data_IF_621084657005
#
_entry.id   IF_621084657005
#
_cell.length_a   1.000
_cell.length_b   1.000
_cell.length_c   1.000
_cell.angle_alpha   90.00
_cell.angle_beta   90.00
_cell.angle_gamma   90.00
#
_symmetry.space_group_name_H-M   'P 1'
#
loop_
_entity.id
_entity.type
_entity.pdbx_description
1 polymer ?
#
# COMPACT_ATOMS: atom_id res chain seq x y z
N UNK A 1 -4.53 -1.63 23.21
CA UNK A 1 -5.34 -1.92 23.74
C UNK A 1 -6.41 -2.86 22.15
N UNK A 2 -6.70 -4.28 22.64
CA UNK A 2 -7.00 -5.35 21.89
C UNK A 2 -8.40 -5.09 22.06
N UNK A 3 -9.39 -5.22 21.40
CA UNK A 3 -10.76 -5.32 21.52
C UNK A 3 -11.57 -6.06 20.84
N UNK A 4 -12.01 -7.05 21.11
CA UNK A 4 -13.64 -7.79 19.85
C UNK A 4 -13.90 -6.54 19.25
N UNK A 5 -13.75 -7.18 17.47
CA UNK A 5 -14.11 -6.33 16.86
C UNK A 5 -15.52 -7.01 16.28
N UNK A 6 -16.41 -6.40 16.65
CA UNK A 6 -17.77 -6.04 16.29
C UNK A 6 -18.15 -4.90 15.23
N UNK A 7 -19.40 -5.14 14.71
CA UNK A 7 -19.65 -3.73 13.94
C UNK A 7 -19.67 -2.76 14.67
N UNK A 8 -20.75 -2.86 15.58
CA UNK A 8 -20.54 -1.33 16.73
C UNK A 8 -19.23 -1.05 16.96
N UNK A 9 -18.48 -1.92 17.44
CA UNK A 9 -17.19 -1.34 17.93
C UNK A 9 -16.49 -0.96 17.37
N UNK A 10 -16.41 -1.13 15.76
CA UNK A 10 -15.80 -1.04 14.62
C UNK A 10 -16.35 0.57 14.68
N UNK A 11 -17.69 1.11 14.16
CA UNK A 11 -17.95 1.90 14.04
C UNK A 11 -17.67 3.03 14.56
N UNK A 12 -17.32 2.92 16.06
CA UNK A 12 -17.24 3.56 17.19
C UNK A 12 -15.59 3.73 17.33
N UNK A 13 -14.69 2.87 16.68
CA UNK A 13 -13.44 3.14 16.55
C UNK A 13 -12.78 3.66 15.37
N UNK A 14 -13.62 3.93 14.23
CA UNK A 14 -13.58 4.88 13.29
C UNK A 14 -13.95 6.11 13.60
N UNK A 15 -15.04 6.38 14.47
CA UNK A 15 -14.84 7.69 14.91
C UNK A 15 -13.78 8.28 15.28
N UNK A 16 -13.21 8.04 16.31
CA UNK A 16 -11.97 8.50 17.04
C UNK A 16 -10.44 8.34 16.28
N UNK A 17 -10.74 6.96 15.54
CA UNK A 17 -9.34 6.74 14.63
C UNK A 17 -8.50 7.71 13.38
N UNK A 18 -7.38 8.13 13.85
CA UNK A 18 -6.76 9.18 12.83
C UNK A 18 -6.25 8.83 11.56
N UNK A 19 -6.18 6.96 11.67
CA UNK A 19 -5.65 6.30 10.41
C UNK A 19 -6.47 4.94 10.80
N UNK A 20 -6.48 4.56 9.55
CA UNK A 20 -7.15 3.05 9.21
C UNK A 20 -5.87 2.18 8.30
N UNK A 21 -5.91 0.57 9.16
CA UNK A 21 -4.87 -0.16 8.52
C UNK A 21 -6.00 -1.41 7.94
N UNK A 22 -6.31 -1.65 7.05
CA UNK A 22 -7.21 -2.88 6.83
C UNK A 22 -6.50 -3.78 5.96
N UNK A 23 -7.34 -5.24 6.39
CA UNK A 23 -6.85 -6.38 5.23
C UNK A 23 -6.07 -7.69 5.95
N UNK A 24 -5.22 -7.64 6.75
CA UNK A 24 -4.41 -8.55 7.41
C UNK A 24 -5.35 -9.16 8.24
N UNK A 25 -5.58 -10.25 7.84
CA UNK A 25 -6.54 -11.38 8.23
C UNK A 25 -8.14 -10.57 8.76
N UNK A 26 -8.54 -10.04 8.06
CA UNK A 26 -9.93 -9.73 7.51
C UNK A 26 -10.98 -10.95 7.22
N UNK A 27 -10.10 -11.47 5.99
CA UNK A 27 -11.45 -12.28 5.65
C UNK A 27 -11.65 -12.12 4.34
N UNK A 28 -12.54 -13.27 3.51
CA UNK A 28 -13.50 -12.37 2.41
C UNK A 28 -14.87 -12.95 2.50
N UNK A 29 -15.30 -13.31 3.80
CA UNK A 29 -16.72 -13.43 4.06
C UNK A 29 -17.47 -12.39 4.09
N UNK A 30 -18.50 -12.58 4.85
CA UNK A 30 -19.46 -11.50 4.44
C UNK A 30 -19.03 -10.70 5.91
N UNK A 31 -18.49 -11.43 6.75
CA UNK A 31 -18.11 -10.14 7.63
C UNK A 31 -16.88 -9.42 7.27
N UNK A 32 -15.53 -10.04 6.92
CA UNK A 32 -14.98 -8.74 5.79
C UNK A 32 -15.52 -8.11 5.15
N UNK A 33 -16.25 -8.20 4.09
CA UNK A 33 -17.18 -7.43 3.48
C UNK A 33 -17.71 -5.88 3.87
N UNK A 34 -18.69 -6.41 5.07
CA UNK A 34 -19.25 -5.14 5.04
C UNK A 34 -18.48 -4.84 6.45
N UNK A 35 -16.93 -5.40 7.11
CA UNK A 35 -16.15 -3.97 7.72
C UNK A 35 -15.43 -3.31 6.70
N UNK A 36 -15.15 -3.77 5.61
CA UNK A 36 -14.94 -2.97 4.69
C UNK A 36 -15.72 -2.33 3.62
N UNK A 37 -17.30 -2.13 3.97
CA UNK A 37 -17.77 -1.30 3.36
C UNK A 37 -17.79 0.17 4.63
N UNK A 38 -18.32 -0.14 5.69
CA UNK A 38 -17.49 0.64 6.77
C UNK A 38 -16.57 1.72 6.74
N UNK A 39 -15.50 0.90 6.12
CA UNK A 39 -14.61 1.68 6.09
C UNK A 39 -14.16 2.51 5.05
N UNK A 40 -14.96 1.83 4.04
CA UNK A 40 -15.25 2.95 2.49
C UNK A 40 -15.46 4.18 2.69
N UNK A 41 -16.36 4.81 3.98
CA UNK A 41 -16.86 5.98 4.32
C UNK A 41 -16.39 6.73 5.12
N UNK A 42 -14.43 6.33 5.58
CA UNK A 42 -13.87 7.14 5.94
C UNK A 42 -12.65 7.92 5.13
N UNK A 43 -12.92 8.72 6.08
CA UNK A 43 -12.23 10.33 4.85
C UNK A 43 -10.87 10.77 5.14
N UNK A 44 -10.41 10.12 6.51
CA UNK A 44 -9.06 9.76 6.60
C UNK A 44 -7.96 8.76 5.97
N UNK A 45 -6.61 9.26 6.24
CA UNK A 45 -5.65 8.02 5.65
C UNK A 45 -5.72 6.76 5.86
N UNK A 46 -5.82 5.96 5.23
CA UNK A 46 -6.48 4.87 4.93
C UNK A 46 -4.71 4.19 4.27
N UNK A 47 -4.84 2.56 5.15
CA UNK A 47 -3.85 1.62 4.54
C UNK A 47 -4.38 0.35 3.97
N UNK A 48 -4.54 -0.25 2.85
CA UNK A 48 -5.45 -1.36 2.54
C UNK A 48 -4.04 -2.27 2.10
N UNK A 49 -4.26 -4.07 2.72
CA UNK A 49 -3.51 -5.06 1.97
C UNK A 49 -3.83 -6.05 2.44
N UNK A 50 -3.56 -7.06 1.71
CA UNK A 50 -4.25 -8.74 1.89
C UNK A 50 -5.67 -8.67 1.31
N UNK A 51 -6.00 -9.36 2.12
CA UNK A 51 -7.81 -9.58 2.24
C UNK A 51 -8.47 -8.32 1.39
N UNK A 52 -8.12 -7.08 2.16
CA UNK A 52 -9.06 -6.01 1.62
C UNK A 52 -8.71 -5.13 0.17
N UNK A 53 -7.29 -5.96 -0.35
CA UNK A 53 -7.07 -5.85 -2.03
C UNK A 53 -7.43 -6.85 -2.55
N UNK A 54 -8.00 -7.66 -2.31
CA UNK A 54 -8.74 -9.07 -3.12
C UNK A 54 -10.16 -8.48 -2.90
N UNK A 55 -11.12 -7.93 -1.71
CA UNK A 55 -12.23 -7.39 -2.14
C UNK A 55 -11.95 -5.97 -3.09
N UNK A 56 -11.01 -5.26 -3.07
CA UNK A 56 -10.92 -4.07 -4.06
C UNK A 56 -10.37 -4.68 -5.45
N UNK A 57 -10.33 -5.76 -5.72
CA UNK A 57 -10.40 -6.59 -6.86
C UNK A 57 -11.55 -6.96 -7.46
N UNK A 58 -12.36 -7.22 -6.84
CA UNK A 58 -13.58 -7.49 -7.05
C UNK A 58 -14.77 -6.05 -7.04
N UNK A 59 -14.14 -5.36 -6.39
CA UNK A 59 -15.31 -4.09 -6.48
C UNK A 59 -14.64 -2.78 -6.46
N UNK A 60 -13.93 -2.54 -7.77
CA UNK A 60 -12.16 -1.67 -7.65
C UNK A 60 -13.60 -0.20 -7.26
N UNK A 61 -12.26 0.27 -6.67
CA UNK A 61 -13.15 1.99 -6.13
C UNK A 61 -11.90 2.86 -6.24
N UNK A 62 -12.35 4.06 -6.56
CA UNK A 62 -10.65 5.11 -6.46
C UNK A 62 -11.27 5.87 -5.59
N UNK A 63 -9.72 5.81 -4.32
CA UNK A 63 -9.73 7.15 -3.66
C UNK A 63 -8.23 7.54 -3.57
N UNK A 64 -8.11 8.86 -3.18
CA UNK A 64 -7.03 9.63 -2.67
C UNK A 64 -6.35 9.48 -1.49
N UNK A 65 -7.34 9.25 -0.25
CA UNK A 65 -6.88 9.07 0.78
C UNK A 65 -6.35 7.50 1.40
N UNK A 66 -5.66 6.75 0.15
CA UNK A 66 -5.04 5.44 0.73
C UNK A 66 -4.14 4.96 -0.21
N UNK A 67 -3.71 4.42 0.88
CA UNK A 67 -2.32 3.42 0.12
C UNK A 67 -2.53 2.25 0.18
N UNK A 68 -2.52 1.84 -0.94
CA UNK A 68 -2.68 0.07 -1.29
C UNK A 68 -0.70 -0.54 -1.37
N UNK A 69 -0.60 -1.96 -0.58
CA UNK A 69 0.55 -2.45 -0.94
C UNK A 69 0.41 -3.70 -1.12
N UNK A 70 0.56 -4.12 -2.02
CA UNK A 70 -0.25 -5.36 -3.14
C UNK A 70 1.53 -6.01 -3.68
N UNK A 71 1.65 -7.25 -3.12
CA UNK A 71 2.43 -8.20 -4.06
C UNK A 71 2.36 -8.61 -5.17
N UNK A 72 2.88 -9.11 -6.08
CA UNK A 72 3.01 -8.98 -7.63
C UNK A 72 2.24 -9.98 -8.13
N UNK A 73 1.52 -10.82 -6.90
CA UNK A 73 0.02 -11.89 -6.97
C UNK A 73 -1.34 -10.82 -6.35
N UNK A 74 -1.21 -10.14 -5.83
CA UNK A 74 -2.16 -9.20 -6.04
C UNK A 74 -1.98 -8.34 -6.64
N UNK A 75 -1.12 -7.33 -6.97
CA UNK A 75 -1.14 -6.75 -8.28
C UNK A 75 -1.47 -7.22 -9.33
N UNK A 76 -1.15 -8.43 -9.85
CA UNK A 76 -2.06 -9.02 -11.00
C UNK A 76 -3.59 -9.48 -10.86
N UNK A 77 -4.04 -9.29 -10.09
CA UNK A 77 -5.67 -9.51 -9.52
C UNK A 77 -6.43 -8.32 -10.02
N UNK A 78 -5.43 -6.95 -9.26
CA UNK A 78 -6.11 -5.69 -9.06
C UNK A 78 -5.87 -5.29 -10.37
N UNK A 79 -4.93 -5.76 -11.22
CA UNK A 79 -4.67 -5.30 -12.61
C UNK A 79 -5.65 -6.07 -14.02
N UNK A 80 -5.94 -7.15 -13.35
CA UNK A 80 -6.63 -8.14 -14.15
C UNK A 80 -5.48 -8.67 -15.39
N UNK A 81 -4.06 -9.25 -15.04
CA UNK A 81 -2.96 -9.32 -16.11
C UNK A 81 -2.41 -10.44 -15.18
N UNK A 82 -1.50 -11.47 -15.73
CA UNK A 82 -0.51 -12.22 -15.09
C UNK A 82 0.51 -11.33 -14.23
N UNK A 83 0.95 -12.09 -12.91
CA UNK A 83 2.22 -11.97 -12.71
C UNK A 83 3.21 -11.72 -13.20
N UNK A 84 3.35 -12.36 -14.40
CA UNK A 84 4.43 -12.41 -15.53
C UNK A 84 4.58 -11.17 -16.24
N UNK A 85 3.64 -10.30 -16.13
CA UNK A 85 3.41 -8.74 -16.90
C UNK A 85 3.89 -8.00 -15.65
N UNK A 86 2.81 -7.86 -14.19
CA UNK A 86 3.79 -7.14 -13.16
C UNK A 86 5.16 -7.25 -13.31
N UNK A 87 5.64 -8.48 -13.34
CA UNK A 87 7.21 -8.43 -12.93
C UNK A 87 8.32 -8.05 -14.20
N UNK A 88 7.77 -8.28 -15.44
CA UNK A 88 8.00 -7.74 -16.80
C UNK A 88 8.29 -6.12 -16.79
N UNK A 89 7.70 -5.28 -15.84
CA UNK A 89 7.45 -3.74 -16.32
C UNK A 89 6.99 -3.45 -14.70
N UNK A 90 7.96 -3.27 -13.14
CA UNK A 90 6.92 -2.98 -12.35
C UNK A 90 6.55 -1.31 -12.06
N UNK A 91 7.78 -0.73 -12.76
CA UNK A 91 7.25 0.56 -13.00
C UNK A 91 5.55 0.92 -13.46
N UNK A 92 5.74 0.68 -14.75
CA UNK A 92 4.57 0.87 -15.44
C UNK A 92 3.27 0.21 -14.73
N UNK A 93 3.75 -0.98 -14.03
CA UNK A 93 2.47 -1.02 -12.83
C UNK A 93 1.87 -0.96 -12.29
N UNK A 94 2.74 0.02 -11.38
CA UNK A 94 2.69 0.72 -10.37
C UNK A 94 1.77 2.18 -10.42
N UNK A 95 1.95 2.35 -11.28
CA UNK A 95 1.18 4.02 -12.41
C UNK A 95 0.17 3.39 -12.28
N UNK A 96 0.18 2.01 -13.19
CA UNK A 96 -1.49 1.62 -13.87
C UNK A 96 -2.00 1.67 -12.65
N UNK A 97 -2.01 0.95 -11.32
CA UNK A 97 -2.53 0.49 -9.67
C UNK A 97 -2.95 2.26 -9.30
N UNK A 98 -1.83 3.29 -9.28
CA UNK A 98 -2.09 4.40 -8.83
C UNK A 98 -3.44 5.48 -9.90
N UNK A 99 -3.48 5.29 -11.24
CA UNK A 99 -4.16 5.57 -12.17
C UNK A 99 -5.54 4.72 -12.11
N UNK A 100 -5.90 3.96 -11.85
CA UNK A 100 -6.86 2.70 -11.35
C UNK A 100 -7.83 3.33 -9.72
N UNK A 101 -6.99 3.15 -8.95
CA UNK A 101 -7.32 3.03 -7.49
C UNK A 101 -7.01 4.23 -6.96
N UNK A 102 -6.10 5.22 -7.23
CA UNK A 102 -6.01 6.61 -6.61
C UNK A 102 -5.03 6.56 -5.35
N UNK A 103 -4.87 7.70 -4.59
CA UNK A 103 -3.87 7.22 -3.84
C UNK A 103 -2.62 6.78 -3.93
N UNK A 104 -1.57 6.27 -3.05
CA UNK A 104 -0.34 5.55 -3.20
C UNK A 104 -0.51 3.79 -3.66
N UNK A 105 0.41 3.70 -4.44
CA UNK A 105 0.46 2.01 -4.62
C UNK A 105 1.94 1.68 -4.56
N UNK A 106 2.10 1.07 -3.51
CA UNK A 106 3.76 0.35 -2.69
C UNK A 106 3.10 -1.14 -3.60
N UNK A 107 4.16 -1.33 -4.52
CA UNK A 107 4.26 -2.44 -5.22
C UNK A 107 5.44 -3.97 -4.58
N UNK A 108 5.36 -4.73 -3.54
CA UNK A 108 5.87 -5.28 -3.07
C UNK A 108 6.94 -6.24 -3.80
N UNK A 109 8.78 -6.46 -3.16
CA UNK A 109 8.82 -7.25 -4.41
C UNK A 109 10.54 -7.06 -4.29
N UNK A 110 11.69 -7.45 -5.22
CA UNK A 110 12.52 -7.53 -5.20
C UNK A 110 12.64 -6.03 -5.70
N UNK A 111 13.47 -5.02 -5.17
CA UNK A 111 13.08 -3.28 -5.52
C UNK A 111 11.55 -3.01 -5.44
N UNK A 112 11.35 -2.74 -4.15
CA UNK A 112 9.66 -2.18 -4.11
C UNK A 112 9.80 -0.59 -4.91
N UNK A 113 8.42 -0.72 -5.20
CA UNK A 113 8.05 0.35 -6.32
C UNK A 113 7.12 0.96 -5.59
N UNK A 114 7.47 2.60 -5.13
CA UNK A 114 6.48 3.21 -4.43
C UNK A 114 5.99 4.32 -5.78
N UNK A 115 4.51 4.42 -5.93
CA UNK A 115 4.09 5.06 -6.97
C UNK A 115 2.99 6.04 -6.54
N UNK A 116 2.66 6.88 -6.92
CA UNK A 116 1.80 8.65 -6.01
C UNK A 116 1.22 9.35 -8.15
N UNK A 117 0.06 9.62 -7.72
CA UNK A 117 -0.37 10.68 -8.96
C UNK A 117 -0.01 11.94 -8.24
N UNK A 118 0.67 12.76 -9.75
CA UNK A 118 0.60 12.61 -10.99
C UNK A 118 1.81 11.75 -11.60
N UNK A 119 3.01 12.14 -10.91
CA UNK A 119 3.88 11.47 -11.79
C UNK A 119 5.38 10.93 -10.48
N UNK A 120 5.14 10.99 -9.05
CA UNK A 120 5.38 10.60 -8.17
C UNK A 120 6.09 9.09 -8.06
N UNK A 121 7.30 8.78 -8.33
CA UNK A 121 7.73 7.25 -8.66
C UNK A 121 9.07 7.26 -7.95
N UNK A 122 8.70 6.03 -7.04
CA UNK A 122 10.50 5.41 -6.43
C UNK A 122 10.83 4.54 -6.23
N UNK A 123 11.70 4.10 -6.27
CA UNK A 123 11.89 2.18 -6.62
C UNK A 123 13.00 2.50 -4.91
N UNK A 124 12.84 1.89 -4.01
CA UNK A 124 13.68 1.58 -3.03
C UNK A 124 13.92 -0.10 -3.05
N UNK A 125 15.04 0.65 -3.28
CA UNK A 125 16.26 -1.09 -3.25
C UNK A 125 17.00 -1.55 -2.16
N UNK A 126 16.11 -0.74 -1.13
CA UNK A 126 16.65 -1.53 0.13
C UNK A 126 15.48 -2.71 0.50
N UNK A 127 16.45 -4.14 0.46
CA UNK A 127 15.81 -5.63 0.52
C UNK A 127 16.45 -6.43 0.02
N UNK A 128 17.26 -7.69 1.32
CA UNK A 128 17.65 -8.68 0.78
C UNK A 128 16.68 -9.92 0.43
N UNK A 129 16.83 -10.74 0.06
CA UNK A 129 16.19 -11.71 -0.30
C UNK A 129 15.65 -12.43 0.90
N UNK A 130 15.64 -12.12 2.06
CA UNK A 130 15.35 -12.64 3.24
C UNK A 130 14.01 -11.81 3.78
N UNK A 131 13.55 -10.95 3.49
CA UNK A 131 12.35 -10.35 3.61
C UNK A 131 11.33 -10.94 3.05
N UNK A 132 11.58 -12.27 2.48
CA UNK A 132 10.08 -12.68 1.81
C UNK A 132 9.61 -14.06 3.15
N UNK A 133 9.66 -13.81 3.71
CA UNK A 133 9.06 -14.46 5.73
C UNK A 133 8.05 -13.91 5.26
N UNK A 134 6.99 -15.06 5.94
CA UNK A 134 5.40 -14.96 6.08
C UNK A 134 5.42 -13.68 7.50
N UNK A 135 4.59 -12.46 7.06
CA UNK A 135 4.36 -11.74 8.50
C UNK A 135 5.04 -10.37 8.16
N UNK A 136 6.32 -10.02 7.18
CA UNK A 136 6.30 -9.15 7.34
C UNK A 136 5.97 -7.72 6.19
N UNK A 137 4.77 -7.95 5.07
CA UNK A 137 3.86 -7.54 5.07
C UNK A 137 2.84 -6.84 6.05
N UNK A 138 2.32 -7.35 6.67
CA UNK A 138 1.76 -7.14 8.60
C UNK A 138 2.65 -5.61 8.91
N UNK A 139 3.74 -6.35 9.09
CA UNK A 139 4.97 -4.78 9.99
C UNK A 139 5.03 -4.13 8.84
N UNK A 140 5.04 -4.00 7.54
CA UNK A 140 5.41 -2.88 6.39
C UNK A 140 4.09 -1.73 6.68
N UNK A 141 2.77 -2.71 6.66
CA UNK A 141 1.57 -2.17 7.06
C UNK A 141 1.25 -0.95 8.31
N UNK A 142 2.11 -2.14 9.32
CA UNK A 142 1.89 -1.41 10.86
C UNK A 142 3.10 -0.26 10.71
N UNK A 143 4.07 -0.06 10.41
CA UNK A 143 5.39 1.01 9.93
C UNK A 143 4.25 2.58 9.34
N UNK A 144 4.03 2.06 8.25
CA UNK A 144 3.22 2.85 7.39
C UNK A 144 2.25 3.95 7.62
N UNK A 145 1.39 2.41 8.68
CA UNK A 145 -0.25 3.38 9.55
C UNK A 145 0.65 4.26 10.61
N UNK A 146 1.38 3.87 11.20
CA UNK A 146 1.70 4.30 12.26
C UNK A 146 2.66 5.90 11.61
N UNK A 147 3.55 6.20 10.52
CA UNK A 147 4.04 7.35 10.05
C UNK A 147 2.52 8.28 9.49
N UNK A 148 1.54 7.40 8.92
CA UNK A 148 0.39 7.97 8.36
C UNK A 148 -0.25 8.71 9.75
N UNK A 149 -0.03 8.46 11.02
CA UNK A 149 -0.72 8.95 12.39
C UNK A 149 0.13 9.88 12.57
N UNK A 150 1.75 9.93 12.33
CA UNK A 150 2.13 11.05 12.84
C UNK A 150 2.07 12.04 11.50
N UNK A 151 0.57 11.97 10.78
CA UNK A 151 0.88 13.37 10.03
C UNK A 151 1.57 13.02 8.68
N UNK A 152 2.37 12.60 8.32
CA UNK A 152 3.28 12.59 6.98
C UNK A 152 2.35 12.22 5.64
N UNK A 153 2.83 12.66 4.96
CA UNK A 153 1.81 12.67 3.46
C UNK A 153 2.09 11.19 2.61
N UNK A 154 1.23 10.53 2.41
CA UNK A 154 0.74 9.60 2.11
C UNK A 154 2.06 8.51 1.61
N UNK A 155 2.12 9.73 0.13
CA UNK A 155 3.53 9.08 -0.65
C UNK A 155 5.13 8.94 0.84
N UNK A 156 5.36 9.90 1.10
CA UNK A 156 6.49 9.72 2.08
C UNK A 156 6.33 9.04 3.40
N UNK A 157 5.40 8.80 3.91
CA UNK A 157 4.82 7.43 4.63
C UNK A 157 5.08 6.69 4.15
N UNK A 158 4.96 5.61 2.64
CA UNK A 158 4.87 4.73 2.14
C UNK A 158 6.39 4.86 1.64
N UNK A 159 7.11 5.51 1.18
CA UNK A 159 8.63 5.65 0.48
C UNK A 159 9.57 5.06 2.23
N UNK A 160 9.42 5.69 3.35
CA UNK A 160 9.85 5.43 4.91
C UNK A 160 9.62 4.57 5.35
N UNK A 161 8.08 4.36 4.98
CA UNK A 161 7.76 2.70 5.92
C UNK A 161 8.92 1.22 5.18
N UNK A 162 8.86 1.97 3.53
CA UNK A 162 9.28 0.84 2.70
C UNK A 162 11.49 0.48 2.91
N UNK A 163 11.77 1.74 3.58
CA UNK A 163 13.03 1.93 3.97
C UNK A 163 13.48 1.54 5.68
N UNK A 164 12.25 1.28 6.50
CA UNK A 164 12.52 1.17 7.95
C UNK A 164 12.25 -0.10 7.91
N UNK A 165 11.52 -1.17 6.83
CA UNK A 165 10.95 -2.77 6.95
C UNK A 165 12.37 -3.34 6.58
N UNK A 166 13.35 -2.80 6.09
CA UNK A 166 14.95 -3.12 6.54
C UNK A 166 15.69 -3.64 7.36
N UNK A 167 15.70 -4.80 7.95
CA UNK A 167 16.87 -4.82 9.45
C UNK A 167 17.93 -4.22 9.00
N UNK A 168 18.70 -4.21 7.56
CA UNK A 168 20.17 -4.29 7.26
C UNK A 168 20.14 -2.40 6.79
N UNK A 169 18.93 -2.17 6.32
CA UNK A 169 19.01 0.12 6.17
C UNK A 169 19.99 0.46 7.23
N UNK A 170 20.97 0.75 6.48
CA UNK A 170 21.96 1.91 6.99
C UNK A 170 21.44 2.74 7.53
N UNK A 171 21.20 2.82 8.80
CA UNK A 171 19.94 4.13 9.29
C UNK A 171 21.13 5.91 8.97
N UNK A 172 21.97 5.94 8.40
CA UNK A 172 22.87 7.18 8.11
C UNK A 172 22.40 7.54 6.37
N UNK A 173 22.09 6.13 5.80
CA UNK A 173 22.03 6.37 4.16
C UNK A 173 20.61 7.23 3.68
N UNK A 174 20.91 8.44 3.58
CA UNK A 174 19.82 9.18 2.46
C UNK A 174 18.37 8.85 2.21
N UNK A 175 17.73 10.12 2.41
CA UNK A 175 16.18 9.67 1.97
C UNK A 175 16.17 9.17 0.55
N UNK A 176 15.00 8.38 0.45
CA UNK A 176 14.41 8.02 -0.73
C UNK A 176 14.71 8.67 -2.09
N UNK A 177 15.90 8.37 -2.98
CA UNK A 177 16.18 9.43 -3.68
C UNK A 177 15.03 9.66 -4.93
N UNK A 178 14.30 10.57 -5.11
CA UNK A 178 12.97 10.74 -5.87
C UNK A 178 13.97 10.59 -7.25
N UNK A 179 13.57 9.99 -7.75
CA UNK A 179 14.44 9.75 -9.52
C UNK A 179 12.90 10.27 -9.82
N UNK A 180 12.89 11.91 -10.03
CA UNK A 180 11.72 12.49 -10.98
C UNK A 180 12.36 12.59 -12.64
N UNK A 181 12.42 11.39 -13.20
CA UNK A 181 12.78 11.62 -14.33
C UNK A 181 11.66 11.88 -15.19
N UNK A 182 11.14 13.34 -15.59
CA UNK A 182 10.43 13.67 -16.50
C UNK A 182 10.47 12.82 -17.61
N UNK A 183 9.53 12.12 -18.14
CA UNK A 183 9.38 11.42 -19.08
C UNK A 183 8.71 12.53 -20.41
N UNK A 184 10.06 13.38 -21.03
CA UNK A 184 10.22 14.33 -21.97
C UNK A 184 11.28 14.68 -22.87
N UNK A 185 11.70 13.25 -22.87
CA UNK A 185 12.71 13.16 -23.97
C UNK A 185 12.53 11.71 -24.62
N UNK A 186 11.65 10.93 -25.29
CA UNK A 186 11.85 10.18 -25.52
C UNK A 186 10.53 10.46 -27.08
N UNK A 187 11.17 11.14 -27.86
CA UNK A 187 10.41 11.30 -29.46
C UNK A 187 11.60 12.54 -30.08
N UNK A 188 12.73 11.17 -30.39
CA UNK A 188 13.33 11.88 -31.62
C UNK A 188 13.67 10.19 -32.56
#
# INVERSE_FOLDING_TARGET
MVHELTMDSLTESLEWADVVVIGPGLGQQEWGKKALQKVENFRKPMLWDADALNLLAINPDKRHNRVITPHPGEAARLLGCSVAEIESDRLHCAQRLVQRYGGVAVLKGAGTVVAAHPDALGIIDAGNAGMASGGMGDVLSGIIGALLGQKLPLYDAACAGCVHDDPHADRTSTPCTTATRRLADVSR
#
